data_IF_234447891790
#
_entry.id   IF_234447891790
#
_cell.length_a   1.000
_cell.length_b   1.000
_cell.length_c   1.000
_cell.angle_alpha   90.00
_cell.angle_beta   90.00
_cell.angle_gamma   90.00
#
_symmetry.space_group_name_H-M   'P 1'
#
loop_
_entity.id
_entity.type
_entity.pdbx_description
1 polymer ?
#
# COMPACT_ATOMS: atom_id res chain seq x y z
N UNK A 1 22.21 -7.12 -6.41
CA UNK A 1 22.89 -8.79 -6.32
C UNK A 1 25.22 -7.89 -6.98
N UNK A 2 25.20 -7.81 -8.19
CA UNK A 2 26.10 -7.11 -7.80
C UNK A 2 26.84 -5.62 -8.01
N UNK A 3 25.75 -4.76 -8.02
CA UNK A 3 25.09 -3.37 -8.02
C UNK A 3 25.84 -2.98 -5.91
N UNK A 4 24.86 -4.05 -5.57
CA UNK A 4 24.75 -3.31 -4.03
C UNK A 4 26.43 -3.57 -3.57
N UNK A 5 27.35 -4.33 -4.04
CA UNK A 5 28.61 -4.70 -3.22
C UNK A 5 29.58 -3.73 -3.94
N UNK A 6 28.56 -2.68 -4.68
CA UNK A 6 29.76 -1.67 -4.76
C UNK A 6 29.22 -0.27 -4.16
N UNK A 7 28.09 -0.52 -3.78
CA UNK A 7 27.72 0.76 -2.67
C UNK A 7 28.37 1.65 -1.92
N UNK A 8 29.01 0.57 -1.12
CA UNK A 8 29.80 0.89 -0.01
C UNK A 8 30.81 2.12 -0.62
N UNK A 9 31.75 1.50 -1.64
CA UNK A 9 32.90 2.09 -2.15
C UNK A 9 32.37 3.16 -2.98
N UNK A 10 31.18 3.33 -3.83
CA UNK A 10 30.83 4.42 -4.33
C UNK A 10 30.17 5.57 -3.77
N UNK A 11 28.98 5.29 -2.66
CA UNK A 11 28.89 6.29 -1.41
C UNK A 11 30.34 7.02 -0.38
N UNK A 12 31.41 5.98 -0.27
CA UNK A 12 32.58 6.88 0.53
C UNK A 12 33.32 7.57 -0.86
N UNK A 13 32.79 7.49 -2.08
CA UNK A 13 33.57 8.62 -3.27
C UNK A 13 32.75 10.16 -2.82
N UNK A 14 31.08 9.70 -2.89
CA UNK A 14 30.06 10.28 -2.84
C UNK A 14 30.04 11.40 -1.88
N UNK A 15 30.40 11.01 -0.73
CA UNK A 15 30.57 11.96 0.68
C UNK A 15 31.54 12.69 0.61
N UNK A 16 32.66 12.50 -0.69
CA UNK A 16 33.38 13.90 -0.31
C UNK A 16 33.63 14.64 -1.62
N UNK A 17 32.27 14.61 -2.30
CA UNK A 17 32.27 15.27 -3.28
C UNK A 17 30.56 16.20 -2.71
N UNK A 18 30.67 17.49 -2.98
CA UNK A 18 29.74 18.59 -2.72
C UNK A 18 28.52 18.47 -3.42
N UNK A 19 27.91 17.23 -3.91
CA UNK A 19 27.14 17.06 -4.88
C UNK A 19 27.51 16.60 -6.22
N UNK A 20 26.38 16.01 -6.68
CA UNK A 20 26.37 15.25 -8.03
C UNK A 20 27.23 15.82 -9.09
N UNK A 21 27.40 16.90 -9.50
CA UNK A 21 27.96 17.64 -10.77
C UNK A 21 29.95 16.96 -10.54
N UNK A 22 30.28 17.93 -9.07
CA UNK A 22 31.56 17.36 -8.76
C UNK A 22 31.79 16.15 -9.20
N UNK A 23 31.02 15.23 -8.28
CA UNK A 23 31.52 13.43 -8.66
C UNK A 23 31.54 12.66 -10.19
N UNK A 24 30.67 13.45 -11.03
CA UNK A 24 30.43 13.33 -12.07
C UNK A 24 31.49 13.96 -12.64
N UNK A 25 32.31 14.91 -12.63
CA UNK A 25 33.25 15.46 -13.13
C UNK A 25 34.80 14.99 -12.82
N UNK A 26 34.51 14.27 -11.48
CA UNK A 26 35.67 13.66 -10.87
C UNK A 26 35.89 12.18 -11.65
N UNK A 27 34.50 11.62 -11.51
CA UNK A 27 34.13 9.97 -12.48
C UNK A 27 34.55 10.02 -13.81
N UNK A 28 34.18 11.38 -14.82
CA UNK A 28 34.72 11.13 -16.26
C UNK A 28 35.36 11.26 -16.60
N UNK A 29 36.69 12.32 -15.39
CA UNK A 29 37.65 12.54 -15.52
C UNK A 29 38.77 11.10 -14.98
N UNK A 30 38.09 10.42 -14.62
CA UNK A 30 39.12 9.14 -14.41
C UNK A 30 38.51 8.52 -15.87
N UNK A 31 37.57 8.19 -16.15
CA UNK A 31 37.37 7.39 -17.64
C UNK A 31 38.22 8.37 -18.91
N UNK A 32 38.58 9.60 -18.85
CA UNK A 32 38.74 10.49 -19.90
C UNK A 32 40.91 9.78 -19.62
N UNK A 33 41.59 9.69 -18.49
CA UNK A 33 42.67 9.37 -18.00
C UNK A 33 42.96 7.85 -17.96
N UNK A 34 41.88 6.79 -17.82
CA UNK A 34 41.81 5.43 -17.51
C UNK A 34 41.31 4.42 -18.36
N UNK A 35 40.51 5.27 -19.43
CA UNK A 35 40.07 3.91 -20.03
C UNK A 35 40.10 4.91 -21.82
N UNK A 36 39.28 4.28 -22.79
CA UNK A 36 39.47 4.61 -23.64
C UNK A 36 38.07 5.17 -23.91
N UNK A 37 36.93 5.29 -23.22
CA UNK A 37 35.87 6.10 -23.28
C UNK A 37 35.25 7.33 -24.13
N UNK A 38 36.17 8.39 -24.09
CA UNK A 38 36.27 9.31 -24.97
C UNK A 38 36.57 9.52 -26.42
N UNK A 39 37.66 8.07 -26.92
CA UNK A 39 38.39 8.21 -27.86
C UNK A 39 38.38 6.34 -28.56
N UNK A 40 37.17 5.63 -28.21
CA UNK A 40 36.72 4.61 -28.19
C UNK A 40 35.92 4.89 -29.84
N UNK A 41 35.13 3.48 -30.35
CA UNK A 41 33.81 3.88 -31.03
C UNK A 41 33.37 4.76 -31.38
N UNK A 42 33.25 5.39 -32.56
CA UNK A 42 31.98 6.76 -32.16
C UNK A 42 32.71 8.29 -31.51
N UNK A 43 34.15 8.08 -30.75
CA UNK A 43 34.12 9.20 -30.09
C UNK A 43 33.47 9.69 -29.08
N UNK A 44 33.34 11.61 -29.05
CA UNK A 44 32.76 11.82 -27.88
C UNK A 44 31.37 11.88 -28.03
N UNK A 45 30.82 11.71 -29.59
CA UNK A 45 29.11 11.26 -29.69
C UNK A 45 28.86 10.24 -29.20
N UNK A 46 29.39 8.62 -29.19
CA UNK A 46 29.97 7.63 -28.61
C UNK A 46 29.43 7.51 -27.44
N UNK A 47 30.38 8.26 -26.92
CA UNK A 47 30.30 8.16 -25.43
C UNK A 47 28.89 9.23 -24.21
N UNK A 48 28.41 10.35 -25.48
CA UNK A 48 27.32 10.87 -24.98
C UNK A 48 26.16 10.02 -25.20
N UNK A 49 25.94 8.82 -26.22
CA UNK A 49 25.18 8.09 -26.53
C UNK A 49 24.55 6.89 -25.22
N UNK A 50 26.18 7.00 -25.30
CA UNK A 50 26.64 5.68 -24.19
C UNK A 50 25.87 6.34 -22.75
N UNK A 51 26.11 7.28 -22.38
CA UNK A 51 25.55 8.21 -21.28
C UNK A 51 24.22 8.12 -21.22
N UNK A 52 23.40 8.66 -22.16
CA UNK A 52 22.14 8.73 -22.32
C UNK A 52 21.42 7.25 -22.26
N UNK A 53 21.66 6.59 -22.61
CA UNK A 53 21.49 5.21 -22.63
C UNK A 53 21.29 4.14 -21.63
N UNK A 54 22.57 4.64 -20.42
CA UNK A 54 22.89 4.60 -19.11
C UNK A 54 21.93 5.54 -18.12
N UNK A 55 21.24 6.51 -18.64
CA UNK A 55 20.57 7.13 -17.85
C UNK A 55 19.16 6.56 -17.67
N UNK A 56 18.69 6.79 -19.13
CA UNK A 56 17.53 6.14 -19.81
C UNK A 56 17.24 4.51 -19.00
N UNK A 57 17.93 3.34 -18.67
CA UNK A 57 18.06 2.17 -18.56
C UNK A 57 17.85 2.46 -16.87
N UNK A 58 17.97 3.75 -16.64
CA UNK A 58 17.64 3.54 -14.78
C UNK A 58 16.54 4.48 -14.58
N UNK A 59 16.41 5.04 -15.14
CA UNK A 59 15.08 6.12 -15.72
C UNK A 59 13.98 4.97 -15.44
N UNK A 60 13.90 4.15 -16.53
CA UNK A 60 12.56 3.01 -16.93
C UNK A 60 12.85 2.22 -14.89
N UNK A 61 13.68 1.53 -14.71
CA UNK A 61 13.78 0.97 -13.57
C UNK A 61 13.13 1.67 -12.42
N UNK A 62 13.24 3.40 -11.81
CA UNK A 62 12.58 4.08 -11.24
C UNK A 62 11.21 4.31 -11.72
N UNK A 63 10.49 4.58 -12.70
CA UNK A 63 9.37 4.42 -13.30
C UNK A 63 8.82 3.21 -12.75
N UNK A 64 9.34 2.00 -12.85
CA UNK A 64 8.97 0.50 -13.01
C UNK A 64 8.38 0.48 -11.21
N UNK A 65 9.42 0.83 -10.75
CA UNK A 65 9.44 1.10 -8.92
C UNK A 65 8.40 2.31 -8.81
N UNK A 66 8.15 3.23 -8.93
CA UNK A 66 6.99 3.82 -8.77
C UNK A 66 5.96 3.61 -9.04
N UNK A 67 5.31 2.98 -10.38
CA UNK A 67 4.55 2.01 -10.42
C UNK A 67 4.12 1.19 -9.85
N UNK A 68 5.27 -0.06 -9.64
CA UNK A 68 4.88 -0.65 -8.65
C UNK A 68 4.35 -0.72 -7.21
N UNK A 69 4.56 0.58 -6.95
CA UNK A 69 4.80 0.78 -5.59
C UNK A 69 3.20 1.48 -5.36
N UNK A 70 2.44 2.49 -6.23
CA UNK A 70 1.62 2.89 -6.13
C UNK A 70 0.45 1.65 -6.58
N UNK A 71 0.49 0.69 -7.52
CA UNK A 71 -0.19 -0.27 -7.61
C UNK A 71 -0.67 -1.25 -6.25
N UNK A 72 0.57 -1.48 -5.56
CA UNK A 72 0.61 -2.38 -4.34
C UNK A 72 0.06 -1.29 -3.45
N UNK A 73 -0.45 0.19 -3.39
CA UNK A 73 -0.66 1.41 -2.01
C UNK A 73 -2.22 0.71 -2.74
N UNK A 74 -2.66 0.85 -4.02
CA UNK A 74 -4.09 1.32 -4.28
C UNK A 74 -4.74 -0.40 -4.13
N UNK A 75 -4.09 -1.39 -4.32
CA UNK A 75 -4.32 -2.77 -4.03
C UNK A 75 -4.74 -2.85 -2.45
N UNK A 76 -3.63 -2.55 -1.66
CA UNK A 76 -3.65 -2.50 0.15
C UNK A 76 -4.82 -1.80 0.44
N UNK A 77 -5.28 -0.50 -0.54
CA UNK A 77 -6.47 0.34 0.23
C UNK A 77 -7.84 -0.25 -0.44
N UNK A 78 -8.36 -0.65 -2.05
CA UNK A 78 -9.02 -1.54 -1.83
C UNK A 78 -9.37 -2.92 -0.70
N UNK A 79 -8.38 -3.62 -0.64
CA UNK A 79 -8.23 -4.75 0.17
C UNK A 79 -9.24 -4.42 1.71
N UNK A 80 -8.24 -3.22 2.26
CA UNK A 80 -8.73 -2.60 3.88
C UNK A 80 -10.46 -2.13 3.74
N UNK A 81 -10.47 -1.21 3.00
CA UNK A 81 -11.92 -0.74 2.48
C UNK A 81 -13.19 -2.60 2.43
N UNK A 82 -12.74 -2.87 1.66
CA UNK A 82 -13.47 -4.22 1.76
C UNK A 82 -13.52 -5.30 2.74
N UNK A 83 -12.49 -4.88 3.37
CA UNK A 83 -12.59 -5.75 4.92
C UNK A 83 -13.30 -5.04 6.01
N UNK A 84 -13.66 -3.53 5.88
CA UNK A 84 -13.90 -2.76 6.73
C UNK A 84 -15.69 -2.56 6.15
N UNK A 85 -16.13 -2.73 4.95
CA UNK A 85 -17.27 -2.81 4.51
C UNK A 85 -17.77 -4.26 5.15
N UNK A 86 -16.72 -5.30 5.13
CA UNK A 86 -17.70 -6.84 5.82
C UNK A 86 -18.00 -6.93 7.23
N UNK A 87 -16.61 -6.20 7.87
CA UNK A 87 -16.79 -6.14 9.36
C UNK A 87 -18.42 -5.42 9.70
N UNK A 88 -18.38 -4.19 9.05
CA UNK A 88 -20.02 -3.07 9.20
C UNK A 88 -21.34 -3.75 9.03
N UNK A 89 -20.84 -4.21 7.97
CA UNK A 89 -22.02 -5.88 7.54
C UNK A 89 -22.50 -6.70 8.80
N UNK A 90 -21.23 -7.38 9.30
CA UNK A 90 -21.28 -8.87 10.20
C UNK A 90 -21.76 -8.21 11.31
N UNK A 91 -21.24 -7.01 12.03
CA UNK A 91 -22.02 -6.30 13.17
C UNK A 91 -23.20 -5.65 13.28
N UNK A 92 -23.33 -5.00 11.81
CA UNK A 92 -25.06 -4.73 11.46
C UNK A 92 -26.18 -5.82 11.66
N UNK A 93 -25.32 -7.15 11.03
CA UNK A 93 -26.65 -8.71 11.25
C UNK A 93 -26.52 -9.31 12.44
N UNK A 94 -25.46 -8.86 13.32
CA UNK A 94 -25.49 -9.90 14.72
C UNK A 94 -26.50 -8.43 15.81
N UNK A 95 -26.05 -7.25 15.50
CA UNK A 95 -26.79 -6.38 15.81
C UNK A 95 -28.43 -6.39 15.77
N UNK A 96 -28.80 -6.58 14.74
CA UNK A 96 -30.13 -6.88 14.34
C UNK A 96 -30.70 -8.11 14.86
N UNK A 97 -29.74 -9.37 15.06
CA UNK A 97 -30.11 -10.52 15.46
C UNK A 97 -30.16 -10.45 16.84
N UNK A 98 -29.45 -10.19 17.84
CA UNK A 98 -29.15 -9.72 19.18
C UNK A 98 -30.47 -8.77 19.49
N UNK A 99 -31.04 -8.08 18.69
CA UNK A 99 -32.31 -6.80 18.92
C UNK A 99 -33.44 -7.98 18.43
N UNK A 100 -33.82 -8.37 17.49
CA UNK A 100 -34.78 -8.93 17.22
C UNK A 100 -34.96 -10.94 18.65
N UNK A 101 -33.76 -11.00 19.13
CA UNK A 101 -33.80 -12.20 20.40
C UNK A 101 -34.29 -11.63 21.40
N UNK A 102 -33.89 -10.24 21.53
CA UNK A 102 -34.62 -9.10 22.72
C UNK A 102 -35.74 -8.73 22.80
N UNK A 103 -36.52 -8.66 21.77
CA UNK A 103 -37.73 -8.48 21.25
C UNK A 103 -38.64 -9.71 21.62
N UNK A 104 -38.36 -11.19 21.30
CA UNK A 104 -39.04 -11.87 21.38
C UNK A 104 -39.31 -12.74 22.60
N UNK A 105 -37.98 -12.43 23.37
CA UNK A 105 -38.21 -12.91 24.90
C UNK A 105 -38.72 -11.79 25.70
N UNK A 106 -38.81 -10.12 25.01
CA UNK A 106 -39.80 -9.27 25.56
C UNK A 106 -41.38 -9.70 25.74
N UNK A 107 -41.66 -10.13 24.34
CA UNK A 107 -42.84 -10.54 24.68
C UNK A 107 -43.34 -11.72 24.45
N UNK A 108 -42.69 -12.99 25.09
CA UNK A 108 -42.75 -13.74 26.00
C UNK A 108 -42.92 -13.95 27.77
N UNK A 109 -42.04 -12.54 28.10
CA UNK A 109 -42.22 -12.53 29.61
C UNK A 109 -43.47 -11.60 29.62
N UNK A 110 -44.52 -10.72 28.40
CA UNK A 110 -45.14 -10.03 28.98
C UNK A 110 -46.45 -10.51 28.79
N UNK A 111 -46.87 -11.92 28.34
CA UNK A 111 -47.65 -12.50 27.73
C UNK A 111 -48.68 -13.75 29.13
N UNK A 112 -47.97 -13.52 30.49
CA UNK A 112 -48.74 -14.09 31.28
C UNK A 112 -49.37 -13.15 32.71
N UNK A 113 -50.49 -12.96 32.28
CA UNK A 113 -51.21 -11.87 32.98
C UNK A 113 -52.79 -11.76 32.61
N UNK A 114 -53.37 -12.99 32.41
CA UNK A 114 -55.21 -12.80 32.04
C UNK A 114 -55.59 -14.51 32.07
N UNK A 115 -55.25 -14.45 33.17
CA UNK A 115 -56.05 -16.51 33.56
C UNK A 115 -57.59 -15.81 34.54
N UNK A 116 -58.08 -16.05 33.71
CA UNK A 116 -59.58 -15.96 34.38
C UNK A 116 -60.17 -15.95 35.99
N UNK A 117 -61.01 -15.22 35.93
CA UNK A 117 -62.16 -14.90 37.10
C UNK A 117 -63.77 -15.73 36.41
N UNK A 118 -63.57 -16.85 37.00
CA UNK A 118 -64.56 -17.87 36.18
C UNK A 118 -66.58 -17.15 37.09
N UNK A 119 -67.26 -17.86 36.79
CA UNK A 119 -68.79 -17.94 36.71
C UNK A 119 -69.18 -17.33 38.36
N UNK A 120 -70.25 -16.35 38.60
CA UNK A 120 -70.98 -16.14 39.42
C UNK A 120 -72.49 -15.34 38.80
N UNK A 121 -73.31 -16.69 38.77
CA UNK A 121 -74.62 -16.50 38.55
C UNK A 121 -75.32 -15.96 40.38
N UNK A 122 -75.99 -15.10 40.15
CA UNK A 122 -77.40 -14.27 41.13
C UNK A 122 -78.12 -13.33 40.26
N UNK A 123 -79.20 -14.12 40.59
CA UNK A 123 -80.68 -13.25 39.91
C UNK A 123 -80.80 -12.21 41.24
N UNK A 124 -81.98 -11.30 39.97
CA UNK A 124 -82.97 -10.45 40.89
C UNK A 124 -83.01 -8.90 40.59
N UNK A 125 -84.39 -7.90 40.26
CA UNK A 125 -84.25 -6.92 39.91
C UNK A 125 -84.75 -6.42 39.14
#
# INVERSE_FOLDING_TARGET
>A
MADEAYDGHLLGIAQRHQGIDPLLDTFFGFLRRKTDFFTGPGGLDGARESIRKAVERQAERVEGEIARREAEKRKAEERAERARKKKAVAKAKREAEEAAAAATKAKAEGGVGAGAADDGVVELG
#
